data_IF_562591439668
#
_entry.id   IF_562591439668
#
_cell.length_a   1.000
_cell.length_b   1.000
_cell.length_c   1.000
_cell.angle_alpha   90.00
_cell.angle_beta   90.00
_cell.angle_gamma   90.00
#
_symmetry.space_group_name_H-M   'P 1'
#
loop_
_entity.id
_entity.type
_entity.pdbx_description
1 polymer ?
#
# COMPACT_ATOMS: atom_id res chain seq x y z
N UNK A 1 -6.07 14.42 20.30
CA UNK A 1 -7.18 14.12 19.21
C UNK A 1 -5.95 13.48 18.31
N UNK A 2 -5.80 12.32 17.78
CA UNK A 2 -5.88 11.48 16.73
C UNK A 2 -6.48 11.28 15.77
N UNK A 3 -7.08 12.74 15.40
CA UNK A 3 -7.98 13.18 13.90
C UNK A 3 -7.38 11.83 12.90
N UNK A 4 -8.43 11.40 13.04
CA UNK A 4 -7.91 10.45 11.46
C UNK A 4 -6.68 10.57 10.42
N UNK A 5 -5.46 10.14 11.34
CA UNK A 5 -4.55 10.57 10.48
C UNK A 5 -3.94 9.52 9.25
N UNK A 6 -4.66 8.76 8.58
CA UNK A 6 -4.97 8.20 7.47
C UNK A 6 -4.88 8.92 6.55
N UNK A 7 -5.73 9.96 6.38
CA UNK A 7 -5.87 10.87 5.16
C UNK A 7 -4.33 11.88 4.83
N UNK A 8 -3.90 12.55 5.84
CA UNK A 8 -2.45 12.70 5.85
C UNK A 8 -1.61 11.93 5.27
N UNK A 9 -1.09 10.75 5.68
CA UNK A 9 -0.40 9.50 5.12
C UNK A 9 -0.83 8.99 3.81
N UNK A 10 -2.05 8.83 3.09
CA UNK A 10 -2.26 9.05 1.77
C UNK A 10 -2.04 10.27 0.77
N UNK A 11 -1.97 11.88 1.64
CA UNK A 11 -1.13 12.80 0.91
C UNK A 11 0.00 12.62 0.72
N UNK A 12 0.84 12.02 2.19
CA UNK A 12 2.09 12.38 1.90
C UNK A 12 2.67 11.30 0.68
N UNK A 13 1.85 10.22 0.99
CA UNK A 13 1.94 8.45 -0.11
C UNK A 13 1.65 9.09 -1.36
N UNK A 14 1.12 10.28 -1.99
CA UNK A 14 0.47 10.26 -3.05
C UNK A 14 2.03 11.36 -4.02
N UNK A 15 2.75 11.59 -2.96
CA UNK A 15 4.20 12.37 -3.44
C UNK A 15 5.10 11.84 -3.71
N UNK A 16 5.10 9.81 -3.71
CA UNK A 16 6.01 9.19 -3.64
C UNK A 16 6.27 8.75 -4.77
N UNK A 17 6.81 8.34 -5.36
CA UNK A 17 6.68 7.15 -6.82
C UNK A 17 5.89 5.72 -5.89
N UNK A 18 5.32 5.31 -6.83
CA UNK A 18 5.06 3.33 -6.09
C UNK A 18 6.24 2.87 -5.31
N UNK A 19 6.82 2.89 -6.17
CA UNK A 19 8.15 1.90 -5.77
C UNK A 19 8.57 2.46 -4.63
N UNK A 20 8.74 3.51 -4.26
CA UNK A 20 9.18 4.56 -2.87
C UNK A 20 8.11 4.10 -1.59
N UNK A 21 7.01 4.10 -2.47
CA UNK A 21 5.65 3.94 -1.35
C UNK A 21 5.77 2.47 -1.11
N UNK A 22 6.00 1.19 -1.64
CA UNK A 22 6.48 0.27 -1.68
C UNK A 22 7.18 -0.07 -0.36
N UNK A 23 8.65 0.33 -0.88
CA UNK A 23 9.80 0.52 -0.13
C UNK A 23 9.90 0.73 1.29
N UNK A 24 9.24 2.29 0.89
CA UNK A 24 8.89 2.64 2.51
C UNK A 24 7.99 1.73 3.66
N UNK A 25 7.15 1.06 3.02
CA UNK A 25 6.30 0.53 3.87
C UNK A 25 6.96 -1.28 4.10
N UNK A 26 7.51 -1.87 3.12
CA UNK A 26 8.43 -2.94 3.56
C UNK A 26 9.15 -2.27 5.01
N UNK A 27 10.19 -1.52 4.96
CA UNK A 27 11.04 -0.70 5.52
C UNK A 27 10.06 -0.78 6.89
N UNK A 28 9.21 -0.27 6.97
CA UNK A 28 8.35 0.09 8.22
C UNK A 28 8.10 -0.96 8.95
N UNK A 29 7.55 -2.68 8.06
CA UNK A 29 7.30 -3.14 8.61
C UNK A 29 8.24 -4.22 9.27
N UNK A 30 9.30 -4.26 8.43
CA UNK A 30 10.35 -5.61 8.45
C UNK A 30 11.82 -4.85 9.45
N UNK A 31 11.54 -3.20 9.61
CA UNK A 31 12.25 -2.34 10.06
C UNK A 31 13.94 -2.45 8.90
N UNK A 32 13.89 -3.16 8.16
CA UNK A 32 15.12 -2.97 6.62
C UNK A 32 14.85 -1.57 6.38
N UNK A 33 16.38 -1.36 6.54
CA UNK A 33 17.29 0.06 5.86
C UNK A 33 18.03 0.05 4.70
N UNK A 34 18.24 -1.35 4.65
CA UNK A 34 19.02 -1.51 3.15
C UNK A 34 18.49 -0.83 2.15
N UNK A 35 18.49 0.16 1.04
CA UNK A 35 17.90 0.72 0.19
C UNK A 35 18.08 -0.71 -1.07
N UNK A 36 19.37 -1.37 -1.09
CA UNK A 36 19.32 -2.40 -2.47
C UNK A 36 19.04 -3.76 -1.52
N UNK A 37 18.69 -3.95 -0.55
CA UNK A 37 17.40 -5.40 -0.11
C UNK A 37 16.80 -5.02 -0.63
N UNK A 38 15.86 -3.29 -0.24
CA UNK A 38 14.62 -2.74 -0.42
C UNK A 38 14.33 -3.49 -2.25
N UNK A 39 15.23 -2.54 -3.04
CA UNK A 39 15.36 -2.83 -4.58
C UNK A 39 15.17 -4.10 -5.35
N UNK A 40 15.92 -5.38 -4.52
CA UNK A 40 15.90 -6.28 -4.76
C UNK A 40 14.91 -6.89 -4.72
N UNK A 41 13.70 -6.67 -3.58
CA UNK A 41 12.42 -6.78 -3.32
C UNK A 41 11.63 -6.63 -3.89
N UNK A 42 11.54 -5.20 -4.38
CA UNK A 42 10.60 -4.50 -5.40
C UNK A 42 10.65 -5.37 -6.84
N UNK A 43 11.93 -5.38 -7.21
CA UNK A 43 11.95 -5.91 -8.37
C UNK A 43 11.46 -7.60 -8.60
N UNK A 44 11.69 -8.20 -7.39
CA UNK A 44 11.15 -9.59 -7.32
C UNK A 44 9.35 -9.50 -6.95
N UNK A 45 8.91 -8.42 -6.58
CA UNK A 45 8.02 -8.55 -6.25
C UNK A 45 6.78 -7.97 -7.36
N UNK A 46 7.43 -6.78 -8.08
CA UNK A 46 6.78 -6.61 -8.99
C UNK A 46 6.86 -7.62 -10.46
N UNK A 47 7.78 -8.56 -10.55
CA UNK A 47 7.46 -9.48 -11.51
C UNK A 47 6.58 -10.83 -11.48
N UNK A 48 6.06 -10.34 -9.94
CA UNK A 48 5.24 -11.51 -10.01
C UNK A 48 3.43 -10.78 -9.30
N UNK A 49 2.91 -11.27 -9.83
CA UNK A 49 1.26 -10.68 -10.37
C UNK A 49 1.06 -9.87 -8.30
N UNK A 50 1.88 -10.44 -7.47
CA UNK A 50 1.45 -10.27 -5.94
C UNK A 50 1.48 -8.87 -6.01
N UNK A 51 1.25 -7.70 -6.25
CA UNK A 51 0.95 -6.20 -6.21
C UNK A 51 -0.20 -6.22 -6.02
N UNK A 52 -1.20 -7.22 -6.57
CA UNK A 52 -1.96 -7.26 -6.50
C UNK A 52 -2.63 -8.10 -4.98
N UNK A 53 -2.22 -9.02 -4.73
CA UNK A 53 -2.35 -9.54 -3.31
C UNK A 53 -2.19 -8.82 -2.39
N UNK A 54 -1.24 -7.56 -2.35
CA UNK A 54 -1.25 -7.09 -0.68
C UNK A 54 -2.76 -6.02 -0.39
N UNK A 55 -3.48 -5.67 -1.88
CA UNK A 55 -4.87 -5.25 -1.64
C UNK A 55 -5.58 -7.02 -1.90
N UNK A 56 -5.21 -7.89 -0.58
CA UNK A 56 -5.92 -9.03 -0.92
C UNK A 56 -7.16 -9.01 -1.32
N UNK A 57 -7.69 -9.78 -1.72
CA UNK A 57 -9.22 -10.06 -2.43
C UNK A 57 -10.38 -9.56 -1.69
N UNK A 58 -9.96 -9.79 -0.31
CA UNK A 58 -11.19 -9.68 0.80
C UNK A 58 -11.02 -8.48 0.98
N UNK A 59 -9.95 -7.72 1.21
CA UNK A 59 -10.08 -5.77 1.14
C UNK A 59 -11.17 -5.51 0.32
N UNK A 60 -10.70 -5.61 -1.34
CA UNK A 60 -11.45 -5.22 -2.64
C UNK A 60 -12.74 -5.79 -2.12
N UNK A 61 -13.31 -7.12 -1.85
CA UNK A 61 -14.40 -7.51 -1.41
C UNK A 61 -15.10 -6.16 -0.44
N UNK A 62 -14.84 -6.06 0.95
CA UNK A 62 -15.41 -5.35 1.40
C UNK A 62 -15.34 -4.04 1.47
N UNK A 63 -14.48 -3.66 0.43
CA UNK A 63 -14.90 -2.25 -0.07
C UNK A 63 -15.84 -1.83 -1.27
N UNK A 64 -16.42 -3.11 -2.13
CA UNK A 64 -17.36 -2.85 -2.60
C UNK A 64 -18.54 -3.20 -1.74
N UNK A 65 -18.84 -3.54 -1.20
CA UNK A 65 -19.14 -4.11 -0.01
C UNK A 65 -19.79 -2.60 0.49
N UNK A 66 -18.97 -2.24 0.43
CA UNK A 66 -19.36 -0.73 1.18
C UNK A 66 -20.05 0.36 0.51
N UNK A 67 -18.99 0.64 -0.72
CA UNK A 67 -19.55 1.15 -2.06
C UNK A 67 -21.09 1.28 -2.42
N UNK A 68 -21.56 -0.53 -2.29
CA UNK A 68 -23.08 -0.57 -2.42
C UNK A 68 -23.69 -0.22 -1.38
N UNK A 69 -23.29 -0.67 -0.13
CA UNK A 69 -24.28 0.23 0.57
C UNK A 69 -24.23 1.42 1.13
N UNK A 70 -23.32 2.49 0.37
CA UNK A 70 -23.30 4.21 0.83
C UNK A 70 -23.37 4.44 -0.62
N UNK A 71 -24.47 3.90 -1.89
CA UNK A 71 -24.91 4.05 -3.02
C UNK A 71 -23.97 5.26 -3.82
N UNK A 72 -22.78 4.86 -3.72
CA UNK A 72 -21.67 5.80 -4.87
C UNK A 72 -21.30 5.03 -5.76
N UNK A 73 -21.93 5.72 -6.94
CA UNK A 73 -21.39 4.82 -8.22
C UNK A 73 -20.25 5.60 -8.93
#
# INVERSE_FOLDING_TARGET
MKENSWHLIKLSLDSYSHQNVVKGIISHITDIKDNEILDVVYLEYLDNDAITSIINDDIIDLLEKQKKIRGNY
#
